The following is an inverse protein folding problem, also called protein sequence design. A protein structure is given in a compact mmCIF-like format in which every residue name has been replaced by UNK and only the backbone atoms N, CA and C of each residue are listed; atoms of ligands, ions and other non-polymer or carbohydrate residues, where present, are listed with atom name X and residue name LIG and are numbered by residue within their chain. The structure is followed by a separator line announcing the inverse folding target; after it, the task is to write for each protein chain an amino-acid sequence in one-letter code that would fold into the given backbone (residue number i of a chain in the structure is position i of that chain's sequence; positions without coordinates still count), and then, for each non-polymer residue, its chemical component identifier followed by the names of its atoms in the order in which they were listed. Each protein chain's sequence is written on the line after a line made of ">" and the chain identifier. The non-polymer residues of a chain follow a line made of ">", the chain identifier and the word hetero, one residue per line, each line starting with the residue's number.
data_IF_147624451558
#
_entry.id   IF_147624451558
#
_cell.length_a   1.000
_cell.length_b   1.000
_cell.length_c   1.000
_cell.angle_alpha   90.00
_cell.angle_beta   90.00
_cell.angle_gamma   90.00
#
_symmetry.space_group_name_H-M   'P 1'
#
loop_
_entity.id
_entity.type
_entity.pdbx_description
1 polymer ?
#
# COMPACT_ATOMS: atom_id res chain seq x y z
N UNK A 1 -17.88 -0.09 -12.70
CA UNK A 1 -16.78 0.70 -12.38
C UNK A 1 -15.82 -0.09 -11.65
N UNK A 2 -14.41 0.06 -11.79
CA UNK A 2 -13.35 -1.05 -11.46
C UNK A 2 -13.79 -1.48 -9.33
N UNK A 3 -14.76 -0.37 -8.75
CA UNK A 3 -14.61 -0.27 -7.45
C UNK A 3 -15.80 -1.67 -6.98
N UNK A 4 -16.82 -1.40 -8.32
CA UNK A 4 -18.02 -2.58 -8.26
C UNK A 4 -18.21 -3.46 -8.01
N UNK A 5 -16.95 -4.02 -9.18
CA UNK A 5 -16.37 -5.19 -9.36
C UNK A 5 -15.18 -5.54 -8.04
N UNK A 6 -14.69 -4.96 -7.22
CA UNK A 6 -13.91 -5.62 -5.98
C UNK A 6 -12.75 -5.69 -6.88
N UNK A 7 -11.94 -4.73 -8.05
CA UNK A 7 -10.97 -5.03 -8.21
C UNK A 7 -9.95 -3.45 -7.35
N UNK A 8 -8.57 -4.04 -7.65
CA UNK A 8 -7.59 -3.52 -6.76
C UNK A 8 -6.89 -2.76 -7.30
N UNK A 9 -6.34 -1.88 -7.01
CA UNK A 9 -4.97 -1.31 -7.58
C UNK A 9 -3.74 -1.33 -7.23
N UNK A 10 -2.47 -1.15 -7.69
CA UNK A 10 -1.05 -1.48 -7.23
C UNK A 10 -0.46 -0.30 -7.69
N UNK A 11 0.37 0.09 -7.04
CA UNK A 11 1.21 1.01 -7.39
C UNK A 11 2.78 0.92 -6.79
N UNK A 12 3.65 0.61 -7.83
CA UNK A 12 5.36 0.03 -7.19
C UNK A 12 5.90 1.21 -7.77
N UNK A 13 7.27 1.27 -7.34
CA UNK A 13 8.50 1.99 -7.34
C UNK A 13 8.87 2.43 -5.76
N UNK A 14 10.56 3.26 -6.66
CA UNK A 14 11.38 3.49 -5.42
C UNK A 14 10.48 4.60 -4.59
N UNK A 15 10.99 4.78 -3.33
CA UNK A 15 10.68 5.97 -2.75
C UNK A 15 10.93 7.28 -3.00
N UNK A 16 9.94 8.17 -2.78
CA UNK A 16 10.32 9.72 -3.07
C UNK A 16 9.35 9.72 -4.80
N UNK A 17 8.53 8.70 -5.23
CA UNK A 17 8.49 8.86 -6.52
C UNK A 17 6.90 9.35 -6.68
N UNK A 18 6.26 9.85 -5.38
CA UNK A 18 4.79 10.59 -5.42
C UNK A 18 3.89 9.18 -5.36
N UNK A 19 4.13 7.60 -4.82
CA UNK A 19 2.87 7.38 -4.90
C UNK A 19 1.69 7.13 -4.01
N UNK A 20 2.51 7.18 -2.49
CA UNK A 20 1.04 8.32 -1.63
C UNK A 20 0.41 9.30 -2.02
N UNK A 21 1.25 10.17 -2.66
CA UNK A 21 0.46 11.24 -3.25
C UNK A 21 -0.93 10.96 -3.86
N UNK A 22 -0.01 9.99 -5.02
CA UNK A 22 -1.05 9.80 -6.30
C UNK A 22 -2.59 8.83 -5.76
N UNK A 23 -2.32 7.78 -5.14
CA UNK A 23 -3.10 7.03 -4.54
C UNK A 23 -4.14 7.58 -3.78
N UNK A 24 -3.76 8.72 -2.93
CA UNK A 24 -4.47 9.81 -1.66
C UNK A 24 -5.25 10.63 -2.97
N UNK A 25 -4.44 11.16 -3.75
CA UNK A 25 -5.36 12.06 -4.94
C UNK A 25 -6.59 11.05 -5.72
N UNK A 26 -6.48 10.01 -5.91
CA UNK A 26 -7.43 8.99 -6.37
C UNK A 26 -8.39 8.80 -4.99
N UNK A 27 -7.97 8.45 -4.23
CA UNK A 27 -8.94 8.43 -2.94
C UNK A 27 -9.95 9.54 -2.99
N UNK A 28 -9.68 10.45 -2.89
CA UNK A 28 -10.25 11.91 -2.77
C UNK A 28 -10.93 12.26 -3.58
N UNK A 29 -10.59 11.85 -4.87
CA UNK A 29 -11.44 12.21 -6.08
C UNK A 29 -12.83 10.59 -6.13
N UNK A 30 -12.59 9.47 -5.23
CA UNK A 30 -13.30 8.74 -5.67
C UNK A 30 -14.45 9.30 -4.03
N UNK A 31 -13.81 9.82 -2.97
CA UNK A 31 -15.21 10.29 -2.01
C UNK A 31 -15.84 11.32 -2.55
N UNK A 32 -15.53 12.24 -3.13
CA UNK A 32 -16.19 13.31 -4.21
C UNK A 32 -17.65 12.70 -4.96
N UNK A 33 -16.61 11.12 -5.21
CA UNK A 33 -18.16 10.85 -6.11
C UNK A 33 -19.19 9.81 -5.21
N UNK A 34 -18.89 9.95 -3.43
CA UNK A 34 -19.86 9.53 -3.37
C UNK A 34 -19.28 7.76 -2.52
N UNK A 35 -18.16 7.28 -2.71
CA UNK A 35 -17.54 6.30 -2.58
C UNK A 35 -16.96 6.59 -1.05
N UNK A 36 -16.80 5.68 -0.05
CA UNK A 36 -16.57 5.23 1.16
C UNK A 36 -14.74 4.62 0.96
N UNK A 37 -13.98 5.30 1.38
CA UNK A 37 -12.48 5.23 1.05
C UNK A 37 -12.15 5.08 2.54
N UNK A 38 -11.41 4.41 3.06
CA UNK A 38 -10.11 4.23 4.25
C UNK A 38 -8.63 4.61 3.92
N UNK A 39 -7.87 5.68 4.10
CA UNK A 39 -6.56 5.39 3.83
C UNK A 39 -5.87 5.51 5.03
N UNK A 40 -4.75 4.08 4.97
CA UNK A 40 -4.25 4.16 6.54
C UNK A 40 -2.50 3.62 6.14
N UNK A 41 -1.48 4.13 6.94
CA UNK A 41 -0.59 3.01 6.72
C UNK A 41 -0.59 1.23 6.84
N UNK A 42 -0.13 0.38 5.96
CA UNK A 42 -0.28 -0.75 6.38
C UNK A 42 0.13 -1.62 7.78
N UNK A 43 1.63 -0.92 8.64
CA UNK A 43 1.46 -1.11 9.88
C UNK A 43 1.04 -0.46 10.74
N UNK A 44 0.28 0.45 10.54
CA UNK A 44 -0.84 0.74 11.58
C UNK A 44 -1.68 0.13 11.38
N UNK A 45 -2.52 -0.45 9.99
CA UNK A 45 -3.40 -1.46 10.17
C UNK A 45 -3.02 -2.61 10.32
N UNK A 46 -2.49 -3.19 10.61
CA UNK A 46 -1.76 -4.60 11.26
C UNK A 46 -1.49 -4.63 12.35
N UNK A 47 -0.65 -3.47 13.41
CA UNK A 47 -1.10 -3.22 14.75
C UNK A 47 -2.27 -3.05 15.59
N UNK A 48 -3.24 -2.92 14.70
CA UNK A 48 -4.73 -2.64 15.18
C UNK A 48 -5.71 -3.92 14.45
N UNK A 49 -4.96 -4.96 13.77
CA UNK A 49 -6.02 -6.06 13.64
C UNK A 49 -5.08 -6.99 14.98
N UNK A 50 -3.96 -7.03 15.24
CA UNK A 50 -3.59 -7.66 15.98
C UNK A 50 -3.76 -7.27 17.43
N UNK A 51 -4.09 -6.13 18.02
CA UNK A 51 -4.80 -6.32 18.92
C UNK A 51 -6.22 -6.26 19.32
N UNK A 52 -6.76 -6.06 17.79
CA UNK A 52 -8.36 -6.66 18.12
C UNK A 52 -8.32 -8.07 17.69
N UNK A 53 -7.56 -8.70 17.29
CA UNK A 53 -7.12 -10.29 17.75
C UNK A 53 -6.82 -10.64 19.04
N UNK A 54 -6.27 -10.41 19.47
CA UNK A 54 -6.04 -10.91 20.89
C UNK A 54 -7.34 -10.47 21.79
N UNK A 55 -8.11 -9.79 21.54
CA UNK A 55 -9.39 -9.02 22.40
C UNK A 55 -10.45 -9.65 21.96
N UNK A 56 -10.27 -10.82 21.17
CA UNK A 56 -11.01 -11.49 20.29
C UNK A 56 -12.04 -10.86 19.95
N UNK A 57 -11.58 -9.88 18.94
CA UNK A 57 -12.55 -8.69 18.15
C UNK A 57 -12.29 -8.90 16.41
N UNK A 58 -11.35 -9.51 16.65
CA UNK A 58 -10.88 -9.37 15.00
C UNK A 58 -12.32 -9.56 14.00
N UNK A 59 -13.22 -10.13 13.67
CA UNK A 59 -13.89 -10.42 13.05
C UNK A 59 -14.87 -9.14 13.01
N UNK A 60 -15.03 -8.88 14.31
CA UNK A 60 -15.73 -7.17 13.99
C UNK A 60 -15.01 -6.07 13.86
N UNK A 61 -13.82 -6.37 13.79
CA UNK A 61 -12.87 -4.80 13.06
C UNK A 61 -12.66 -5.44 11.57
N UNK A 62 -12.46 -6.46 11.14
CA UNK A 62 -12.95 -6.63 9.54
C UNK A 62 -14.42 -6.25 9.21
N UNK A 63 -14.91 -6.82 10.16
CA UNK A 63 -16.54 -5.98 9.37
C UNK A 63 -16.47 -4.56 9.29
N UNK A 64 -16.03 -3.96 10.47
CA UNK A 64 -15.80 -2.47 10.34
C UNK A 64 -15.45 -1.97 9.33
N UNK A 65 -13.84 -2.49 8.26
CA UNK A 65 -13.38 -2.48 7.40
C UNK A 65 -14.00 -2.35 6.09
N UNK A 66 -15.12 -3.46 5.96
CA UNK A 66 -15.61 -3.92 5.43
C UNK A 66 -16.54 -3.16 4.58
N UNK A 67 -17.22 -2.11 5.69
CA UNK A 67 -17.33 -0.88 4.86
C UNK A 67 -17.37 0.00 4.03
N UNK A 68 -16.17 0.26 4.11
CA UNK A 68 -14.95 0.95 3.01
C UNK A 68 -15.11 0.23 1.45
N UNK A 69 -15.55 1.43 0.58
CA UNK A 69 -15.36 0.57 -0.82
C UNK A 69 -13.89 0.32 -1.26
N UNK A 70 -13.21 1.11 -0.27
CA UNK A 70 -11.82 0.87 -0.90
C UNK A 70 -11.41 1.15 0.21
N UNK A 71 -9.79 0.19 0.68
CA UNK A 71 -9.15 0.28 1.41
C UNK A 71 -7.67 0.69 0.53
N UNK A 72 -7.05 1.58 1.43
CA UNK A 72 -6.16 2.24 0.79
C UNK A 72 -4.30 1.89 1.47
N UNK A 73 -3.75 0.86 1.31
CA UNK A 73 -2.50 0.79 2.43
C UNK A 73 -1.36 0.64 1.70
N UNK A 74 -0.87 1.85 2.26
CA UNK A 74 0.04 2.36 2.47
C UNK A 74 1.68 2.05 2.39
N UNK A 75 2.56 2.36 2.03
CA UNK A 75 3.74 1.43 2.66
C UNK A 75 3.73 -0.11 2.93
N UNK A 76 2.97 -0.75 1.63
CA UNK A 76 2.67 -1.75 2.31
C UNK A 76 3.89 -3.04 2.31
N UNK A 77 5.22 -2.81 1.66
CA UNK A 77 6.37 -4.18 1.74
C UNK A 77 7.47 -3.36 2.67
N UNK A 78 7.40 -2.38 3.69
CA UNK A 78 8.58 -1.06 3.90
C UNK A 78 8.88 -2.03 4.93
N UNK A 79 8.49 -3.08 5.71
CA UNK A 79 8.93 -3.61 6.86
C UNK A 79 8.95 -4.89 6.92
N UNK A 80 9.53 -6.09 6.92
CA UNK A 80 9.60 -7.44 7.29
C UNK A 80 8.87 -7.97 8.54
N UNK A 81 7.39 -8.45 8.26
CA UNK A 81 6.53 -9.14 9.08
C UNK A 81 6.59 -10.42 9.86
N UNK A 82 6.19 -10.61 11.23
CA UNK A 82 6.32 -11.75 11.78
C UNK A 82 5.37 -12.67 10.73
N UNK A 83 5.23 -13.81 11.43
CA UNK A 83 3.79 -14.31 11.06
C UNK A 83 2.96 -14.22 11.74
N UNK A 84 2.45 -13.81 12.85
CA UNK A 84 1.43 -13.07 13.49
C UNK A 84 1.28 -11.82 12.79
N UNK A 85 1.97 -10.57 12.63
CA UNK A 85 1.43 -9.76 11.73
C UNK A 85 0.79 -9.98 10.42
N UNK A 86 1.38 -10.78 9.84
CA UNK A 86 1.47 -11.71 8.54
C UNK A 86 -0.01 -12.41 7.91
N UNK A 87 -0.18 -12.91 9.30
CA UNK A 87 -1.64 -13.59 9.39
C UNK A 87 -3.11 -12.71 9.27
N UNK A 88 -3.01 -11.65 10.08
CA UNK A 88 -3.91 -10.53 10.45
C UNK A 88 -4.14 -9.86 8.29
N UNK A 89 -2.81 -9.84 7.85
CA UNK A 89 -2.66 -8.91 6.92
C UNK A 89 -3.43 -10.03 5.40
N UNK A 90 -2.98 -10.94 5.52
CA UNK A 90 -3.44 -11.89 4.90
C UNK A 90 -5.04 -12.30 4.85
N UNK A 91 -5.58 -12.36 6.46
CA UNK A 91 -6.71 -12.69 6.71
C UNK A 91 -7.75 -11.63 5.59
N UNK A 92 -7.42 -9.85 6.45
CA UNK A 92 -8.02 -9.24 5.68
C UNK A 92 -7.76 -8.89 4.24
N UNK A 93 -6.64 -9.53 3.21
CA UNK A 93 -6.99 -9.63 2.01
C UNK A 93 -8.14 -11.02 1.44
N UNK A 94 -7.93 -11.79 2.17
CA UNK A 94 -9.47 -12.77 1.96
C UNK A 94 -10.29 -12.58 2.30
N UNK A 95 -10.92 -11.87 3.23
CA UNK A 95 -11.83 -11.40 3.19
C UNK A 95 -12.41 -10.29 2.55
N UNK A 96 -11.82 -9.34 1.65
CA UNK A 96 -11.77 -8.84 0.78
C UNK A 96 -12.15 -9.19 -0.81
N UNK A 97 -11.10 -10.25 -0.98
CA UNK A 97 -10.96 -10.59 -2.30
C UNK A 97 -12.64 -11.05 -2.79
N UNK A 98 -12.50 -10.46 -4.22
CA UNK A 98 -13.28 -10.30 -5.21
C UNK A 98 -14.99 -9.82 -4.45
N UNK A 99 -14.97 -9.12 -3.29
CA UNK A 99 -15.98 -8.33 -2.68
C UNK A 99 -15.51 -7.06 -3.11
N UNK A 100 -14.30 -6.47 -2.17
CA UNK A 100 -14.02 -4.93 -1.89
C UNK A 100 -12.82 -4.67 -2.04
N UNK A 101 -12.38 -3.59 -3.08
CA UNK A 101 -10.99 -3.23 -3.12
C UNK A 101 -10.11 -2.77 -2.08
N UNK A 102 -8.62 -2.99 -2.68
CA UNK A 102 -7.75 -2.74 -2.14
C UNK A 102 -7.40 -1.90 -2.76
N UNK A 103 -5.79 -0.97 -2.63
CA UNK A 103 -5.04 -0.04 -3.02
C UNK A 103 -3.79 -0.04 -2.36
N UNK A 104 -3.07 -0.73 -2.92
CA UNK A 104 -1.49 -0.54 -2.48
C UNK A 104 -0.34 -0.19 -2.92
N UNK A 105 0.29 1.04 -2.11
CA UNK A 105 1.29 1.67 -2.40
C UNK A 105 2.25 0.55 -1.93
N UNK A 106 3.75 0.24 -2.93
CA UNK A 106 4.71 -0.54 -2.16
C UNK A 106 6.02 -0.01 -3.30
N UNK A 107 7.42 -0.15 -2.30
CA UNK A 107 8.54 0.13 -2.97
C UNK A 107 9.22 -1.14 -3.77
N UNK A 108 8.63 -2.34 -3.41
CA UNK A 108 9.11 -3.42 -3.84
C UNK A 108 8.57 -4.19 -4.71
N UNK A 109 8.71 -4.77 -5.69
CA UNK A 109 7.89 -5.82 -6.36
C UNK A 109 7.39 -6.91 -6.22
N UNK A 110 6.23 -7.74 -6.70
CA UNK A 110 5.98 -8.92 -5.83
C UNK A 110 7.37 -9.57 -5.74
N UNK A 111 8.47 -9.74 -6.63
CA UNK A 111 9.51 -10.81 -6.12
C UNK A 111 9.83 -10.80 -4.59
N UNK A 112 9.91 -9.23 -4.50
CA UNK A 112 10.33 -9.34 -2.76
C UNK A 112 9.35 -9.75 -1.99
N UNK A 113 8.47 -10.06 -2.36
CA UNK A 113 7.19 -9.54 -0.88
C UNK A 113 7.52 -11.16 0.00
N UNK A 114 7.82 -12.16 -0.60
CA UNK A 114 8.68 -13.54 0.26
C UNK A 114 9.14 -12.53 2.17
N UNK A 115 9.64 -11.26 1.93
CA UNK A 115 10.15 -10.66 3.44
C UNK A 115 8.99 -10.15 4.07
N UNK A 116 7.53 -9.81 3.22
CA UNK A 116 6.38 -9.59 3.82
C UNK A 116 5.36 -10.79 4.66
N UNK A 117 5.22 -12.00 3.52
CA UNK A 117 4.82 -13.22 4.31
C UNK A 117 5.97 -14.39 4.47
N UNK A 118 6.55 -14.56 5.78
CA UNK A 118 7.24 -15.68 5.92
C UNK A 118 7.00 -16.87 5.49
N UNK A 119 5.79 -17.44 4.99
CA UNK A 119 5.42 -18.88 4.57
C UNK A 119 5.77 -18.23 3.08
N UNK A 120 6.09 -19.57 2.49
CA UNK A 120 6.05 -18.86 0.43
C UNK A 120 4.72 -19.27 0.42
N UNK A 121 3.65 -20.06 0.75
CA UNK A 121 2.57 -20.37 0.38
C UNK A 121 1.40 -19.49 0.50
N UNK A 122 1.99 -18.86 1.55
CA UNK A 122 0.47 -17.50 2.09
C UNK A 122 1.29 -16.29 1.16
N UNK A 123 2.47 -16.05 1.20
CA UNK A 123 2.99 -15.40 -0.13
C UNK A 123 2.42 -15.25 -1.41
N UNK A 124 2.00 -16.93 -2.44
CA UNK A 124 1.85 -17.16 -3.43
C UNK A 124 0.15 -16.76 -3.28
N UNK A 125 -0.54 -17.47 -2.16
CA UNK A 125 -1.92 -17.01 -2.06
C UNK A 125 -2.18 -15.23 -2.02
N UNK A 126 -1.29 -14.65 -1.03
CA UNK A 126 -1.43 -13.15 -0.96
C UNK A 126 -1.80 -12.35 -2.19
N UNK A 127 -0.50 -12.66 -3.02
CA UNK A 127 -0.15 -12.01 -4.33
C UNK A 127 -1.46 -12.39 -5.57
N UNK A 128 -1.66 -13.91 -5.77
CA UNK A 128 -2.92 -14.03 -6.28
C UNK A 128 -4.04 -13.38 -6.29
N UNK A 129 -4.43 -13.20 -4.94
CA UNK A 129 -5.50 -12.73 -4.73
C UNK A 129 -5.91 -11.43 -4.67
N UNK A 130 -4.48 -10.44 -4.74
CA UNK A 130 -4.36 -9.12 -4.94
C UNK A 130 -4.54 -8.89 -6.86
N UNK A 131 -3.64 -9.90 -7.28
CA UNK A 131 -3.87 -9.63 -8.76
C UNK A 131 -4.52 -10.38 -9.77
N UNK A 132 -5.62 -10.67 -9.15
CA UNK A 132 -6.38 -11.72 -10.04
C UNK A 132 -6.99 -10.55 -10.56
N UNK A 133 -7.91 -9.07 -10.01
CA UNK A 133 -8.91 -8.08 -10.58
C UNK A 133 -8.00 -7.14 -9.89
N UNK A 134 -6.86 -6.78 -10.82
CA UNK A 134 -5.72 -5.47 -10.62
C UNK A 134 -5.33 -4.66 -11.36
N UNK A 135 -5.36 -3.66 -11.70
CA UNK A 135 -4.39 -2.77 -12.45
C UNK A 135 -3.41 -2.20 -11.54
N UNK A 136 -1.94 -2.46 -12.39
CA UNK A 136 -0.92 -2.35 -11.69
C UNK A 136 -0.15 -1.42 -12.17
N UNK A 137 0.72 -0.30 -11.74
CA UNK A 137 1.54 0.58 -12.17
C UNK A 137 2.66 0.52 -11.77
N UNK A 138 3.45 0.46 -12.26
CA UNK A 138 5.14 0.90 -11.89
C UNK A 138 5.85 2.12 -12.31
N UNK A 139 5.79 2.95 -11.06
CA UNK A 139 6.55 4.31 -11.41
C UNK A 139 8.02 4.36 -11.31
N UNK A 140 8.38 4.40 -12.85
CA UNK A 140 10.40 4.38 -13.31
C UNK A 140 10.85 5.56 -13.25
N UNK A 141 9.91 6.68 -12.33
CA UNK A 141 10.42 8.16 -12.56
C UNK A 141 11.69 8.34 -11.39
N UNK A 142 12.64 9.10 -11.59
CA UNK A 142 13.97 9.99 -10.20
C UNK A 142 13.09 9.73 -9.36
N UNK A 143 13.67 10.12 -7.67
CA UNK A 143 13.09 10.48 -7.02
C UNK A 143 13.39 12.06 -6.88
N UNK A 144 12.29 12.85 -6.90
CA UNK A 144 11.90 14.02 -6.97
C UNK A 144 12.66 14.64 -5.36
N UNK A 145 13.23 14.24 -4.36
CA UNK A 145 13.86 14.12 -3.42
C UNK A 145 15.13 14.31 -3.73
N UNK A 146 15.76 13.62 -4.33
CA UNK A 146 16.97 13.21 -5.28
C UNK A 146 17.08 14.65 -6.19
N UNK A 147 16.61 14.95 -7.36
CA UNK A 147 16.29 15.63 -8.04
C UNK A 147 16.86 17.29 -7.38
N UNK A 148 15.68 17.54 -6.30
CA UNK A 148 16.20 18.43 -5.56
C UNK A 148 17.41 18.87 -4.93
N UNK A 149 18.09 17.33 -4.19
CA UNK A 149 19.31 17.48 -3.45
C UNK A 149 20.52 17.79 -4.67
N UNK A 150 20.37 17.32 -5.59
CA UNK A 150 21.45 16.92 -6.80
C UNK A 150 21.37 18.63 -6.99
N UNK A 151 20.22 19.16 -7.37
CA UNK A 151 20.18 20.59 -7.93
C UNK A 151 20.39 21.35 -7.04
N UNK A 152 20.27 21.54 -5.50
CA UNK A 152 21.29 22.24 -4.39
C UNK A 152 22.55 21.94 -4.57
N UNK A 153 23.17 20.93 -4.45
CA UNK A 153 24.33 20.60 -4.59
C UNK A 153 25.25 21.36 -5.97
N UNK A 154 24.57 21.36 -7.04
CA UNK A 154 24.89 21.75 -8.38
C UNK A 154 24.94 23.82 -8.16
N UNK A 155 23.86 24.02 -7.16
CA UNK A 155 23.87 25.49 -7.08
C UNK A 155 25.49 25.88 -6.09
N UNK A 156 25.40 24.72 -4.96
CA UNK A 156 26.58 25.35 -4.25
C UNK A 156 28.28 25.26 -5.16
N UNK A 157 27.83 24.62 -6.05
CA UNK A 157 29.64 24.26 -6.74
C UNK A 157 29.12 25.87 -7.72
N UNK A 158 28.45 26.53 -8.26
CA UNK A 158 28.49 27.62 -8.92
C UNK A 158 29.03 28.37 -8.09
N UNK A 159 29.37 28.53 -6.49
CA UNK A 159 29.08 30.16 -5.67
C UNK A 159 30.61 30.13 -5.29
N UNK A 160 31.78 29.53 -5.89
CA UNK A 160 33.12 29.85 -5.59
C UNK A 160 33.25 31.30 -5.67
N UNK A 161 33.75 32.11 -5.05
CA UNK A 161 34.43 33.34 -5.51
C UNK A 161 35.60 33.37 -5.63
N UNK A 162 35.76 34.17 -7.14
CA UNK A 162 37.43 34.01 -7.47
C UNK A 162 37.92 35.18 -6.48
N UNK A 163 39.05 35.15 -5.64
CA UNK A 163 39.91 35.75 -5.58
C UNK A 163 40.18 36.57 -6.68
#
# INVERSE_FOLDING_TARGET
>A
GWLEQGANVLLFGPPGVGKSHLIAAIGHGLIDRGWRVLFTRTGDLVQRLQAARRDLRLPAELARLDRFDLLILDDFSYVRRDQAESSVLFELISERYERKSIAITANQPFSAWDQVFPEAAMTVAAVDRLVHHSTIFELNVESYRRKAAEGKAAGKAKVSPRK
#
